data_IF_819946655054
#
_entry.id   IF_819946655054
#
_cell.length_a   1.000
_cell.length_b   1.000
_cell.length_c   1.000
_cell.angle_alpha   90.00
_cell.angle_beta   90.00
_cell.angle_gamma   90.00
#
_symmetry.space_group_name_H-M   'P 1'
#
loop_
_entity.id
_entity.type
_entity.pdbx_description
1 polymer ?
#
# COMPACT_ATOMS: atom_id res chain seq x y z
N UNK A 1 -6.09 -26.82 -22.88
CA UNK A 1 -6.40 -25.69 -21.64
C UNK A 1 -4.80 -25.30 -20.97
N UNK A 2 -4.46 -24.30 -21.66
CA UNK A 2 -3.31 -23.33 -21.28
C UNK A 2 -3.99 -22.53 -20.48
N UNK A 3 -3.45 -22.90 -18.82
CA UNK A 3 -3.56 -22.07 -17.76
C UNK A 3 -2.91 -20.84 -17.63
N UNK A 4 -3.39 -19.57 -17.41
CA UNK A 4 -2.96 -18.53 -17.09
C UNK A 4 -3.39 -18.08 -15.91
N UNK A 5 -2.95 -16.95 -15.49
CA UNK A 5 -3.12 -15.18 -14.65
C UNK A 5 -4.63 -14.91 -15.19
N UNK A 6 -5.36 -14.73 -14.75
CA UNK A 6 -6.63 -14.09 -14.83
C UNK A 6 -5.94 -12.77 -15.64
N UNK A 7 -6.74 -12.13 -16.58
CA UNK A 7 -6.33 -10.56 -16.68
C UNK A 7 -6.57 -9.42 -15.72
N UNK A 8 -5.16 -8.89 -15.82
CA UNK A 8 -5.06 -7.81 -14.25
C UNK A 8 -5.26 -8.55 -13.30
N UNK A 9 -4.53 -9.43 -12.96
CA UNK A 9 -4.01 -10.02 -11.95
C UNK A 9 -2.74 -10.54 -12.31
N UNK A 10 -1.50 -10.89 -11.65
CA UNK A 10 0.28 -11.00 -11.75
C UNK A 10 0.50 -11.80 -10.67
N UNK A 11 1.07 -12.69 -11.06
CA UNK A 11 2.14 -13.34 -9.88
C UNK A 11 3.19 -12.94 -9.75
N UNK A 12 3.38 -12.41 -8.19
CA UNK A 12 4.57 -11.90 -7.41
C UNK A 12 5.96 -12.73 -7.51
N UNK A 13 6.78 -12.60 -8.34
CA UNK A 13 7.38 -13.78 -8.11
C UNK A 13 8.59 -13.44 -7.23
N UNK A 14 9.63 -14.04 -6.73
CA UNK A 14 10.22 -14.09 -6.04
C UNK A 14 11.45 -12.82 -5.41
N UNK A 15 12.04 -12.23 -6.61
CA UNK A 15 12.61 -10.76 -6.87
C UNK A 15 12.20 -9.66 -6.70
N UNK A 16 10.44 -9.63 -6.93
CA UNK A 16 9.53 -8.39 -6.68
C UNK A 16 8.96 -8.87 -5.42
N UNK A 17 9.15 -10.06 -4.94
CA UNK A 17 8.50 -10.42 -3.71
C UNK A 17 9.67 -9.51 -2.06
N UNK A 18 10.57 -9.72 -2.76
CA UNK A 18 11.98 -9.82 -1.98
C UNK A 18 11.99 -7.91 -1.60
N UNK A 19 11.41 -7.54 -2.46
CA UNK A 19 11.34 -5.86 -2.66
C UNK A 19 10.43 -5.37 -1.72
N UNK A 20 9.17 -5.82 -1.99
CA UNK A 20 7.59 -5.89 -1.64
C UNK A 20 8.17 -5.59 -0.01
N UNK A 21 8.24 -6.85 0.60
CA UNK A 21 8.78 -7.09 1.74
C UNK A 21 10.01 -5.90 2.46
N UNK A 22 10.59 -5.70 2.14
CA UNK A 22 11.53 -4.38 2.25
C UNK A 22 10.48 -3.20 2.48
N UNK A 23 9.46 -2.87 1.80
CA UNK A 23 8.68 -1.59 1.92
C UNK A 23 7.43 -2.26 3.06
N UNK A 24 6.86 -3.12 3.11
CA UNK A 24 6.38 -3.94 4.25
C UNK A 24 7.11 -3.20 5.47
N UNK A 25 8.32 -4.04 5.91
CA UNK A 25 8.73 -4.27 7.13
C UNK A 25 9.25 -2.53 7.36
N UNK A 26 9.33 -1.15 6.54
CA UNK A 26 9.48 -0.09 6.72
C UNK A 26 8.15 0.50 7.25
N UNK A 27 7.37 0.23 6.28
CA UNK A 27 5.61 1.25 6.65
C UNK A 27 5.37 0.29 8.04
N UNK A 28 5.43 -1.17 8.42
CA UNK A 28 5.37 -1.86 9.58
C UNK A 28 6.19 -0.72 10.43
N UNK A 29 7.67 -0.35 10.66
CA UNK A 29 8.30 -0.42 11.42
C UNK A 29 7.75 1.59 12.07
N UNK A 30 7.38 2.38 10.82
CA UNK A 30 6.78 3.48 10.79
C UNK A 30 5.36 3.91 11.67
N UNK A 31 4.75 2.98 11.24
CA UNK A 31 3.34 2.49 12.02
C UNK A 31 3.60 1.80 13.23
N UNK A 32 4.02 1.15 13.57
CA UNK A 32 4.17 0.61 15.51
C UNK A 32 5.28 1.91 15.64
N UNK A 33 6.00 3.03 15.13
CA UNK A 33 6.58 4.03 15.92
C UNK A 33 5.67 5.24 16.08
N UNK A 34 4.57 5.59 15.45
CA UNK A 34 3.14 5.88 15.33
C UNK A 34 1.98 5.44 16.69
N UNK A 35 2.70 4.44 17.31
CA UNK A 35 1.37 3.52 17.85
C UNK A 35 0.12 2.93 17.31
N UNK A 36 0.56 2.82 16.02
CA UNK A 36 -0.57 2.07 14.99
C UNK A 36 -0.61 0.49 15.19
N UNK A 37 -1.58 -0.31 15.43
CA UNK A 37 -1.79 -1.66 15.96
C UNK A 37 -2.00 -2.49 14.42
N UNK A 38 -1.51 -3.51 14.10
CA UNK A 38 -1.96 -4.37 12.10
C UNK A 38 -3.34 -4.59 12.76
N UNK A 39 -4.09 -4.50 11.77
CA UNK A 39 -5.37 -5.04 11.88
C UNK A 39 -5.46 -6.06 10.22
N UNK A 40 -6.40 -7.00 10.62
CA UNK A 40 -6.35 -7.97 9.04
C UNK A 40 -7.85 -8.81 8.84
N UNK A 41 -8.40 -8.34 8.39
CA UNK A 41 -10.08 -8.55 7.92
C UNK A 41 -9.72 -8.97 6.10
N UNK A 42 -11.30 -9.96 6.45
CA UNK A 42 -11.52 -11.13 5.05
C UNK A 42 -11.34 -10.59 3.67
N UNK A 43 -10.86 -11.04 2.75
CA UNK A 43 -10.80 -10.59 1.59
C UNK A 43 -12.18 -10.55 0.70
N UNK A 44 -13.09 -11.26 1.40
CA UNK A 44 -14.62 -10.91 0.97
C UNK A 44 -15.69 -10.65 2.22
N UNK A 45 -16.83 -9.47 1.92
CA UNK A 45 -17.28 -9.18 2.68
C UNK A 45 -19.02 -9.17 2.72
N UNK A 46 -19.82 -9.38 3.43
CA UNK A 46 -21.41 -9.09 3.05
C UNK A 46 -21.45 -7.88 1.83
N UNK A 47 -22.18 -7.64 0.70
CA UNK A 47 -22.29 -7.20 0.00
C UNK A 47 -22.61 -5.59 0.03
N UNK A 48 -23.82 -5.91 1.56
CA UNK A 48 -24.12 -4.32 1.98
C UNK A 48 -23.59 -3.66 2.28
N UNK A 49 -22.01 -4.24 2.90
CA UNK A 49 -21.10 -3.55 3.75
C UNK A 49 -20.38 -1.92 2.72
N UNK A 50 -20.36 -2.68 1.62
CA UNK A 50 -19.35 -2.03 0.64
C UNK A 50 -20.47 -0.86 -0.14
N UNK A 51 -21.71 -1.48 -0.02
CA UNK A 51 -22.85 0.12 -0.67
C UNK A 51 -23.27 0.65 0.19
N UNK A 52 -23.12 0.27 1.31
CA UNK A 52 -23.64 1.58 2.18
C UNK A 52 -22.26 2.26 2.91
N UNK A 53 -20.65 1.43 3.02
CA UNK A 53 -20.10 2.29 3.31
C UNK A 53 -18.92 2.77 2.23
N UNK A 54 -19.16 2.65 0.96
CA UNK A 54 -18.17 3.43 -0.11
C UNK A 54 -19.42 4.40 -0.44
N UNK A 55 -20.59 3.85 -1.09
CA UNK A 55 -21.69 5.04 -1.24
C UNK A 55 -21.79 4.64 -2.67
N UNK A 56 -23.47 4.70 -3.20
CA UNK A 56 -24.23 4.10 -4.18
C UNK A 56 -23.96 4.89 -5.09
N UNK A 57 -23.23 6.19 -5.17
CA UNK A 57 -23.06 6.94 -6.44
C UNK A 57 -21.73 6.88 -6.79
N UNK A 58 -21.36 6.21 -6.16
CA UNK A 58 -19.70 6.00 -6.21
C UNK A 58 -19.37 5.09 -7.77
N UNK A 59 -18.20 5.19 -8.44
CA UNK A 59 -17.93 4.23 -9.87
C UNK A 59 -17.57 2.84 -9.27
N UNK A 60 -17.02 2.56 -7.67
CA UNK A 60 -16.62 1.07 -7.19
C UNK A 60 -18.04 0.42 -7.45
N UNK A 61 -18.96 1.18 -6.42
CA UNK A 61 -19.80 0.76 -6.20
C UNK A 61 -20.91 -0.13 -7.41
N UNK A 62 -21.02 0.82 -8.47
CA UNK A 62 -21.64 0.92 -9.30
C UNK A 62 -20.91 0.24 -10.56
N UNK A 63 -20.01 -0.35 -10.95
CA UNK A 63 -19.57 -0.75 -11.87
C UNK A 63 -17.97 -1.52 -11.70
N UNK A 64 -17.32 -1.47 -10.61
CA UNK A 64 -15.81 -2.52 -9.99
C UNK A 64 -16.07 -3.20 -9.13
N UNK A 65 -17.27 -3.41 -8.53
CA UNK A 65 -16.89 -4.63 -7.25
C UNK A 65 -17.08 -5.84 -7.82
N UNK A 66 -16.56 -6.37 -7.67
CA UNK A 66 -16.56 -8.36 -7.64
C UNK A 66 -17.43 -9.24 -6.43
N UNK A 67 -18.43 -9.19 -7.31
CA UNK A 67 -19.50 -9.44 -6.28
C UNK A 67 -19.96 -10.82 -6.88
N UNK A 68 -20.10 -12.03 -6.13
CA UNK A 68 -20.60 -12.80 -6.22
C UNK A 68 -21.71 -13.39 -4.71
N UNK A 69 -22.59 -14.80 -5.48
CA UNK A 69 -23.05 -15.59 -4.41
C UNK A 69 -22.20 -16.56 -3.77
N UNK A 70 -22.61 -16.93 -2.84
CA UNK A 70 -21.95 -17.97 -2.06
C UNK A 70 -22.78 -19.29 -2.24
N UNK A 71 -22.18 -20.48 -1.88
CA UNK A 71 -23.07 -21.72 -2.00
C UNK A 71 -24.09 -21.59 -1.09
N UNK A 72 -24.74 -20.83 -0.01
CA UNK A 72 -25.79 -20.46 1.04
C UNK A 72 -26.61 -19.18 0.01
N UNK A 73 -26.52 -18.53 -1.15
CA UNK A 73 -27.31 -17.82 -1.97
C UNK A 73 -27.05 -16.18 -1.01
N UNK A 74 -26.15 -16.11 0.12
CA UNK A 74 -25.60 -15.14 0.70
C UNK A 74 -24.85 -14.14 -0.83
N UNK A 75 -24.97 -13.14 -1.07
CA UNK A 75 -24.54 -12.00 -1.83
C UNK A 75 -22.85 -11.30 -0.78
N UNK A 76 -21.62 -11.94 -1.69
CA UNK A 76 -20.58 -11.46 -1.11
C UNK A 76 -19.55 -10.24 -2.27
N UNK A 77 -19.18 -10.16 -1.51
CA UNK A 77 -18.07 -9.29 -2.30
C UNK A 77 -16.84 -9.27 -2.24
N UNK A 78 -15.87 -9.32 -2.83
CA UNK A 78 -14.24 -9.09 -2.71
C UNK A 78 -13.59 -7.52 -2.00
N UNK A 79 -13.30 -7.10 -1.26
CA UNK A 79 -13.19 -6.14 -0.86
C UNK A 79 -12.56 -5.09 -1.52
N UNK A 80 -13.17 -4.06 -2.22
CA UNK A 80 -12.45 -2.94 -3.08
C UNK A 80 -11.78 -2.14 -1.95
N UNK A 81 -11.67 -1.95 -1.49
CA UNK A 81 -10.99 -1.09 -0.43
C UNK A 81 -10.81 -1.53 1.05
N UNK A 82 -10.34 -1.14 2.17
CA UNK A 82 -9.77 -1.60 3.44
C UNK A 82 -10.85 -0.58 4.30
N UNK A 83 -10.67 0.34 4.11
CA UNK A 83 -11.38 1.20 5.14
C UNK A 83 -12.75 0.68 5.66
N UNK A 84 -13.76 0.35 5.17
CA UNK A 84 -15.10 -0.05 5.45
C UNK A 84 -14.92 -1.48 6.45
N UNK A 85 -14.08 -2.19 5.70
CA UNK A 85 -13.45 -3.49 6.33
C UNK A 85 -13.38 -3.68 8.02
N UNK A 86 -12.25 -2.63 8.02
CA UNK A 86 -11.14 -2.13 9.25
C UNK A 86 -12.11 -1.57 10.06
N UNK A 87 -13.38 -0.54 9.60
CA UNK A 87 -14.87 0.20 10.28
C UNK A 87 -15.53 -0.40 10.40
N UNK A 88 -16.12 -1.80 9.95
CA UNK A 88 -16.80 -3.12 10.38
C UNK A 88 -16.47 -4.03 11.85
N UNK A 89 -14.78 -4.23 11.36
CA UNK A 89 -14.15 -4.86 12.26
C UNK A 89 -14.17 -4.55 13.86
N UNK A 90 -14.02 -2.94 13.48
CA UNK A 90 -13.56 -1.47 15.08
C UNK A 90 -15.16 -1.83 15.59
N UNK A 91 -16.21 -1.91 14.91
CA UNK A 91 -17.52 -1.82 15.37
C UNK A 91 -17.94 -3.50 16.64
N UNK A 92 -17.90 -4.37 15.24
CA UNK A 92 -17.96 -5.50 15.95
C UNK A 92 -16.89 -6.68 16.95
N UNK A 93 -15.79 -5.24 17.18
CA UNK A 93 -14.56 -6.45 17.93
C UNK A 93 -14.67 -5.74 19.03
N UNK A 94 -15.53 -4.33 19.45
CA UNK A 94 -16.39 -3.07 20.57
C UNK A 94 -14.79 -2.42 20.72
N UNK A 95 -13.98 -2.27 20.14
CA UNK A 95 -13.17 -1.64 20.12
C UNK A 95 -12.99 0.28 20.20
N UNK A 96 -14.40 0.59 20.27
CA UNK A 96 -14.69 1.93 20.92
C UNK A 96 -14.79 1.77 22.83
N UNK A 97 -14.49 0.63 22.86
CA UNK A 97 -14.29 0.35 24.40
C UNK A 97 -12.80 0.65 25.02
N UNK A 98 -11.77 0.77 24.43
CA UNK A 98 -10.16 0.58 23.89
C UNK A 98 -10.21 2.17 24.57
N UNK A 99 -8.70 2.49 24.67
CA UNK A 99 -8.18 4.10 25.04
C UNK A 99 -8.46 4.81 23.88
N UNK A 100 -8.60 6.05 23.70
CA UNK A 100 -9.12 6.34 22.64
C UNK A 100 -7.98 7.68 22.16
N UNK A 101 -7.19 8.10 20.79
CA UNK A 101 -7.82 7.10 19.51
C UNK A 101 -7.26 6.10 19.28
N UNK A 102 -8.54 5.26 18.80
CA UNK A 102 -7.84 3.50 18.16
C UNK A 102 -7.04 3.63 17.15
N UNK A 103 -5.80 3.31 17.10
CA UNK A 103 -4.91 3.50 15.20
C UNK A 103 -4.75 2.13 14.59
N UNK A 104 -5.20 2.05 13.88
CA UNK A 104 -4.88 0.99 12.95
C UNK A 104 -4.60 0.71 11.30
N UNK A 105 -3.56 -0.12 11.23
CA UNK A 105 -2.91 -0.60 9.96
C UNK A 105 -2.96 -1.44 9.29
N UNK A 106 -3.01 -1.58 8.05
CA UNK A 106 -2.96 -2.72 7.57
C UNK A 106 -2.13 -2.78 5.91
N UNK A 107 -1.90 -3.95 5.54
CA UNK A 107 -1.46 -4.41 4.78
C UNK A 107 -2.12 -5.13 3.53
N UNK A 108 -2.88 -5.26 3.01
CA UNK A 108 -4.04 -6.14 2.25
C UNK A 108 -4.23 -6.31 0.74
N UNK A 109 -4.41 -7.20 -0.14
CA UNK A 109 -4.82 -7.07 -1.29
C UNK A 109 -5.90 -6.44 -1.72
N UNK A 110 -6.27 -6.15 -2.41
CA UNK A 110 -7.74 -5.37 -2.89
C UNK A 110 -8.28 -5.50 -4.21
N UNK A 111 -9.68 -5.89 -4.37
CA UNK A 111 -10.09 -6.18 -6.21
C UNK A 111 -11.08 -5.12 -6.61
N UNK A 112 -10.53 -4.63 -7.63
CA UNK A 112 -11.54 -3.62 -8.67
C UNK A 112 -11.71 -3.97 -9.93
N UNK A 113 -13.05 -4.15 -10.66
CA UNK A 113 -12.91 -3.96 -11.91
C UNK A 113 -12.75 -2.86 -12.88
N UNK A 114 -11.29 -2.52 -12.74
CA UNK A 114 -11.02 -1.32 -13.06
C UNK A 114 -10.13 -1.68 -14.86
N UNK A 115 -10.28 -0.34 -15.90
CA UNK A 115 -9.73 -0.24 -17.00
C UNK A 115 -7.79 -0.63 -16.52
N UNK A 116 -7.34 -1.83 -16.76
CA UNK A 116 -5.98 -1.87 -17.05
C UNK A 116 -5.08 -0.61 -17.12
N UNK A 117 -4.27 0.00 -16.16
CA UNK A 117 -3.10 0.72 -17.12
C UNK A 117 -1.64 0.40 -16.10
N UNK A 118 -0.41 1.04 -15.95
CA UNK A 118 0.32 0.96 -15.25
C UNK A 118 0.64 1.40 -13.90
N UNK A 119 0.59 0.61 -13.45
CA UNK A 119 0.03 1.20 -11.57
C UNK A 119 -1.35 0.68 -11.70
N UNK A 120 -2.18 -0.37 -12.24
CA UNK A 120 -3.73 -0.13 -11.64
C UNK A 120 -3.98 -1.69 -12.15
N UNK A 121 -4.53 -2.62 -11.28
CA UNK A 121 -4.74 -3.33 -11.68
C UNK A 121 -6.03 -4.22 -11.18
N UNK A 122 -6.18 -5.20 -11.58
CA UNK A 122 -7.75 -5.88 -10.99
C UNK A 122 -7.54 -6.58 -9.56
N UNK A 123 -6.16 -7.04 -9.54
CA UNK A 123 -5.82 -7.55 -7.82
C UNK A 123 -5.09 -6.27 -7.29
N UNK A 124 -4.46 -5.69 -6.05
CA UNK A 124 -3.41 -4.93 -6.35
C UNK A 124 -3.29 -4.56 -4.90
N UNK A 125 -2.14 -4.30 -4.62
CA UNK A 125 -2.49 -4.17 -2.67
C UNK A 125 -2.32 -2.81 -2.46
N UNK A 126 -2.66 -2.59 -1.24
CA UNK A 126 -2.97 -1.11 -0.37
C UNK A 126 -2.44 -1.39 1.14
N UNK A 127 -1.32 -0.43 1.70
CA UNK A 127 -1.32 0.49 2.90
C UNK A 127 -1.91 1.13 3.20
N UNK A 128 -2.80 0.73 4.52
CA UNK A 128 -3.55 2.26 4.75
C UNK A 128 -3.41 2.05 6.61
N UNK A 129 -3.79 3.20 7.05
CA UNK A 129 -4.08 2.96 8.32
C UNK A 129 -5.26 3.87 8.61
N UNK A 130 -5.99 3.79 9.85
CA UNK A 130 -7.12 4.32 10.18
C UNK A 130 -7.11 4.87 11.54
N UNK A 131 -7.65 6.05 11.88
CA UNK A 131 -7.58 6.91 13.41
C UNK A 131 -9.28 6.94 13.91
N UNK A 132 -9.66 6.23 14.59
CA UNK A 132 -11.09 6.60 14.77
C UNK A 132 -11.13 6.99 16.71
N UNK A 133 -11.96 7.83 16.39
CA UNK A 133 -12.52 8.56 18.03
C UNK A 133 -11.63 9.75 18.05
N UNK A 134 -10.84 10.75 17.17
CA UNK A 134 -10.39 11.79 17.42
C UNK A 134 -11.25 12.74 16.21
N UNK A 135 -12.13 13.62 16.96
CA UNK A 135 -12.24 14.60 15.93
C UNK A 135 -11.42 15.95 15.74
N UNK A 136 -9.95 15.92 16.71
CA UNK A 136 -8.93 16.99 16.52
C UNK A 136 -7.90 17.18 15.46
N UNK A 137 -7.69 18.43 14.91
CA UNK A 137 -7.08 18.50 13.63
C UNK A 137 -6.10 18.05 13.30
N UNK A 138 -4.88 17.64 14.36
CA UNK A 138 -3.89 17.19 15.06
C UNK A 138 -3.95 15.46 14.25
N UNK A 139 -5.02 15.10 14.71
CA UNK A 139 -4.83 13.43 13.87
C UNK A 139 -4.93 13.74 12.79
N UNK A 140 -5.49 14.30 11.54
CA UNK A 140 -5.33 14.56 9.97
C UNK A 140 -4.02 14.59 9.99
N UNK A 141 -3.45 15.86 10.75
CA UNK A 141 -2.11 15.74 10.28
C UNK A 141 -1.31 14.93 10.55
N UNK A 142 -1.03 14.44 11.60
CA UNK A 142 -0.70 12.90 12.15
C UNK A 142 -0.87 11.80 11.22
N UNK A 143 -1.64 11.65 10.50
CA UNK A 143 -1.46 11.02 9.42
C UNK A 143 -0.77 11.12 8.17
N UNK A 144 -1.24 12.64 8.06
CA UNK A 144 -0.12 12.86 6.74
C UNK A 144 1.49 13.05 7.38
N UNK A 145 1.94 13.56 8.41
CA UNK A 145 2.84 13.32 9.00
C UNK A 145 3.40 11.95 8.92
N UNK A 146 3.02 11.12 9.34
CA UNK A 146 3.19 9.45 9.25
C UNK A 146 3.44 9.20 7.60
N UNK A 147 2.68 9.51 6.68
CA UNK A 147 3.41 9.34 5.24
C UNK A 147 4.39 10.03 4.77
N UNK A 148 4.52 11.47 5.53
CA UNK A 148 5.93 12.10 5.15
C UNK A 148 7.07 12.07 5.52
N UNK A 149 7.05 11.07 6.82
CA UNK A 149 8.30 10.50 7.26
C UNK A 149 8.34 8.74 6.52
N UNK A 150 7.08 8.13 6.24
CA UNK A 150 7.52 7.12 5.21
C UNK A 150 8.15 7.30 3.98
N UNK A 151 7.78 8.30 3.54
CA UNK A 151 8.40 8.41 2.12
C UNK A 151 10.19 8.95 2.35
N UNK A 152 10.43 10.28 3.52
CA UNK A 152 11.62 10.43 3.66
C UNK A 152 12.39 8.67 3.77
N UNK A 153 11.69 8.07 4.63
CA UNK A 153 12.53 6.70 5.51
C UNK A 153 13.01 6.10 3.81
N UNK A 154 12.14 5.96 2.95
CA UNK A 154 12.56 5.61 1.78
C UNK A 154 13.72 5.70 0.82
N UNK A 155 13.94 7.68 1.06
CA UNK A 155 14.28 8.55 0.52
C UNK A 155 13.97 9.06 -0.86
N UNK A 156 12.36 8.92 -0.58
CA UNK A 156 11.30 9.64 -1.89
C UNK A 156 11.16 11.02 -2.25
N UNK A 157 11.41 11.32 -3.33
CA UNK A 157 11.52 13.12 -3.72
C UNK A 157 10.53 13.28 -4.58
N UNK A 158 10.16 14.67 -4.78
CA UNK A 158 9.42 14.89 -6.11
C UNK A 158 8.08 15.08 -5.74
N UNK A 159 7.75 14.38 -4.33
CA UNK A 159 6.20 14.15 -4.19
C UNK A 159 5.66 15.07 -3.36
N UNK A 160 4.67 15.78 -3.33
CA UNK A 160 3.76 17.03 -2.93
C UNK A 160 2.71 17.04 -2.31
N UNK A 161 2.45 16.80 -1.13
CA UNK A 161 1.17 17.53 -0.19
C UNK A 161 0.25 17.99 -1.07
N UNK A 162 -0.93 17.66 -1.19
CA UNK A 162 -2.12 18.35 -1.56
C UNK A 162 -3.10 18.57 -1.09
N UNK A 163 -3.88 19.16 -0.27
CA UNK A 163 -5.30 19.09 0.96
C UNK A 163 -6.01 19.93 0.59
N UNK A 164 -7.26 19.77 0.65
CA UNK A 164 -8.85 20.33 0.72
C UNK A 164 -9.32 20.26 2.16
N UNK A 165 -10.89 20.61 2.38
CA UNK A 165 -11.50 20.41 2.58
C UNK A 165 -12.91 20.31 2.17
N UNK A 166 -13.63 19.10 2.21
CA UNK A 166 -14.91 18.98 1.58
C UNK A 166 -16.42 19.56 2.84
N UNK A 167 -16.08 19.96 3.81
CA UNK A 167 -16.58 20.52 4.59
C UNK A 167 -17.64 19.12 5.44
N UNK A 168 -18.33 19.51 6.04
CA UNK A 168 -19.90 18.63 6.95
C UNK A 168 -20.88 18.56 5.44
N UNK A 169 -21.61 17.77 6.18
CA UNK A 169 -22.86 17.19 5.37
C UNK A 169 -23.56 18.57 5.53
N UNK A 170 -23.68 20.05 5.97
CA UNK A 170 -24.32 20.85 5.91
C UNK A 170 -23.70 22.11 5.24
N UNK A 171 -22.32 21.69 4.83
CA UNK A 171 -21.66 22.76 4.02
C UNK A 171 -21.87 22.05 2.65
N UNK A 172 -21.74 21.00 2.55
CA UNK A 172 -21.73 20.05 0.93
C UNK A 172 -23.31 20.18 0.25
N UNK A 173 -24.23 20.52 1.44
CA UNK A 173 -25.54 20.58 0.50
C UNK A 173 -25.56 22.28 -0.44
N UNK A 174 -25.35 23.45 0.70
CA UNK A 174 -25.21 24.46 -0.15
C UNK A 174 -24.25 24.75 -1.22
N UNK A 175 -23.24 24.16 -1.06
CA UNK A 175 -22.23 23.95 -2.36
C UNK A 175 -22.78 23.35 -3.66
N UNK A 176 -23.94 22.15 -3.60
CA UNK A 176 -24.13 21.28 -4.34
C UNK A 176 -25.06 21.98 -5.25
N UNK A 177 -25.83 22.96 -4.14
CA UNK A 177 -26.70 23.96 -5.14
C UNK A 177 -26.40 24.82 -5.55
N UNK A 178 -24.94 25.92 -4.52
CA UNK A 178 -24.49 26.47 -6.13
C UNK A 178 -23.63 25.85 -6.72
N UNK A 179 -23.51 24.97 -7.19
CA UNK A 179 -22.25 24.24 -8.28
C UNK A 179 -23.73 23.64 -8.96
N UNK A 180 -24.49 23.07 -8.80
CA UNK A 180 -25.96 23.15 -10.09
C UNK A 180 -26.76 24.53 -10.65
N UNK A 181 -26.73 25.57 -9.76
CA UNK A 181 -27.06 26.94 -10.31
C UNK A 181 -26.10 27.24 -11.66
N UNK A 182 -24.37 27.18 -10.93
CA UNK A 182 -23.50 27.27 -12.04
C UNK A 182 -23.72 26.10 -13.63
N UNK A 183 -23.70 24.79 -13.26
CA UNK A 183 -23.47 23.98 -14.40
C UNK A 183 -25.12 23.87 -15.97
N UNK A 184 -25.81 24.37 -14.78
CA UNK A 184 -27.62 24.60 -15.15
C UNK A 184 -27.42 24.38 -16.46
N UNK A 185 -26.94 25.97 -16.89
CA UNK A 185 -26.94 26.68 -18.24
C UNK A 185 -25.85 26.15 -19.11
N UNK A 186 -24.79 25.69 -18.46
CA UNK A 186 -23.57 24.42 -19.41
C UNK A 186 -23.68 23.25 -19.76
N UNK A 187 -25.01 22.66 -19.06
CA UNK A 187 -24.70 21.15 -18.91
C UNK A 187 -25.23 20.21 -20.36
N UNK A 188 -25.38 21.16 -20.99
CA UNK A 188 -26.00 20.49 -22.74
C UNK A 188 -24.69 20.56 -22.95
N UNK A 189 -23.73 21.28 -22.86
CA UNK A 189 -22.64 21.02 -23.66
C UNK A 189 -21.14 20.20 -23.14
N UNK A 190 -21.82 19.90 -21.71
CA UNK A 190 -20.17 19.00 -20.95
C UNK A 190 -20.97 17.31 -21.33
N UNK A 191 -20.05 16.60 -21.10
CA UNK A 191 -19.88 14.78 -21.25
C UNK A 191 -21.25 13.96 -20.71
N UNK A 192 -21.22 13.48 -21.63
CA UNK A 192 -22.36 12.46 -21.04
C UNK A 192 -22.59 12.35 -19.57
N UNK A 193 -21.03 11.23 -19.40
CA UNK A 193 -20.78 11.94 -17.29
C UNK A 193 -21.17 12.46 -16.35
N UNK A 194 -21.08 13.55 -17.21
CA UNK A 194 -21.20 15.19 -16.63
C UNK A 194 -22.62 15.28 -16.56
N UNK A 195 -23.42 15.02 -17.21
CA UNK A 195 -24.78 15.12 -17.25
C UNK A 195 -25.23 14.17 -16.40
N UNK A 196 -24.98 13.07 -16.36
CA UNK A 196 -25.51 12.24 -15.39
C UNK A 196 -24.96 12.44 -14.13
N UNK A 197 -23.81 12.91 -13.52
CA UNK A 197 -23.20 13.08 -12.49
C UNK A 197 -24.11 14.68 -11.90
N UNK A 198 -24.11 15.61 -13.01
CA UNK A 198 -25.41 16.44 -12.50
C UNK A 198 -26.31 16.25 -11.47
N UNK A 199 -26.93 15.07 -11.75
CA UNK A 199 -28.20 14.43 -11.11
C UNK A 199 -27.94 13.90 -9.94
N UNK A 200 -26.58 12.96 -9.96
CA UNK A 200 -26.59 12.12 -8.74
C UNK A 200 -25.42 12.97 -7.69
N UNK A 201 -24.41 13.16 -8.35
CA UNK A 201 -23.46 13.93 -6.95
C UNK A 201 -22.42 14.98 -7.89
N UNK A 202 -23.14 16.68 -7.95
CA UNK A 202 -22.24 17.85 -8.64
C UNK A 202 -21.06 17.48 -8.59
N UNK A 203 -20.52 17.41 -6.97
CA UNK A 203 -19.36 17.12 -7.14
C UNK A 203 -18.16 16.13 -7.71
N UNK A 204 -18.57 15.61 -8.33
CA UNK A 204 -18.29 14.44 -9.40
C UNK A 204 -17.92 15.37 -10.64
N UNK A 205 -18.61 16.21 -11.11
CA UNK A 205 -17.65 17.14 -12.27
C UNK A 205 -16.71 18.01 -11.80
N UNK A 206 -16.27 18.12 -10.49
CA UNK A 206 -14.99 18.71 -10.62
C UNK A 206 -13.76 18.06 -10.90
N UNK A 207 -14.05 16.39 -10.91
CA UNK A 207 -12.93 15.79 -11.16
C UNK A 207 -12.86 15.16 -12.79
N UNK A 208 -14.00 15.69 -13.27
CA UNK A 208 -13.82 15.29 -14.83
C UNK A 208 -12.82 15.91 -15.74
N UNK A 209 -12.67 14.56 -16.84
CA UNK A 209 -10.78 14.51 -17.34
C UNK A 209 -10.86 15.15 -18.95
N UNK A 210 -12.39 15.24 -18.79
CA UNK A 210 -12.46 16.20 -20.30
C UNK A 210 -12.03 17.54 -20.46
N UNK A 211 -11.08 17.82 -21.41
CA UNK A 211 -10.24 19.20 -21.87
C UNK A 211 -11.79 20.31 -21.75
N UNK A 212 -12.38 19.95 -21.99
CA UNK A 212 -13.58 20.81 -22.78
C UNK A 212 -14.77 20.77 -21.78
N UNK A 213 -15.03 19.78 -20.79
CA UNK A 213 -15.37 20.28 -19.38
C UNK A 213 -14.62 21.25 -18.39
N UNK A 214 -13.13 21.08 -18.43
CA UNK A 214 -12.25 21.66 -17.52
C UNK A 214 -12.62 23.22 -17.90
N UNK A 215 -12.73 23.40 -18.86
CA UNK A 215 -12.89 25.01 -19.47
C UNK A 215 -13.90 25.12 -18.79
N UNK A 216 -15.52 24.85 -19.44
CA UNK A 216 -16.33 25.40 -18.92
C UNK A 216 -16.58 25.29 -16.94
N UNK A 217 -15.63 24.41 -16.02
CA UNK A 217 -15.77 24.24 -14.90
C UNK A 217 -14.58 24.97 -14.44
N UNK A 218 -13.83 26.35 -15.32
CA UNK A 218 -12.68 27.29 -14.68
C UNK A 218 -13.19 28.04 -13.46
N UNK A 219 -14.61 28.89 -13.69
CA UNK A 219 -15.13 29.10 -12.38
C UNK A 219 -16.24 28.80 -12.02
N UNK A 220 -16.15 27.30 -11.81
CA UNK A 220 -17.11 26.49 -10.48
C UNK A 220 -16.60 27.77 -9.47
N UNK A 221 -18.14 27.20 -8.81
CA UNK A 221 -17.60 27.74 -6.73
C UNK A 221 -16.76 26.93 -6.43
N UNK A 222 -16.01 27.50 -5.41
CA UNK A 222 -15.02 26.57 -4.76
C UNK A 222 -15.70 26.06 -3.09
N UNK A 223 -15.60 24.54 -2.97
CA UNK A 223 -15.82 24.22 -1.82
C UNK A 223 -15.56 24.94 -0.19
N UNK A 224 -14.28 25.71 -0.68
CA UNK A 224 -13.68 26.45 0.73
C UNK A 224 -14.55 27.94 1.43
N UNK A 225 -15.13 28.22 0.15
CA UNK A 225 -15.95 29.69 0.23
C UNK A 225 -17.06 28.70 1.28
N UNK A 226 -17.84 27.74 1.04
CA UNK A 226 -18.80 26.79 1.52
C UNK A 226 -19.07 26.07 3.27
N UNK A 227 -17.52 26.44 3.40
CA UNK A 227 -17.22 25.91 4.84
C UNK A 227 -18.19 26.61 6.23
N UNK A 228 -18.88 26.10 7.13
CA UNK A 228 -19.06 26.72 8.31
C UNK A 228 -18.20 26.85 8.68
N UNK A 229 -18.34 27.55 9.98
CA UNK A 229 -17.17 28.25 10.90
C UNK A 229 -16.48 27.00 11.77
N UNK A 230 -17.22 25.55 11.99
CA UNK A 230 -16.32 24.59 12.56
C UNK A 230 -15.59 24.16 11.47
N UNK A 231 -16.07 23.90 10.54
CA UNK A 231 -15.65 23.18 9.12
C UNK A 231 -13.93 23.92 9.25
N UNK A 232 -14.03 25.39 8.58
CA UNK A 232 -13.09 26.18 8.80
C UNK A 232 -12.29 26.16 9.72
N UNK A 233 -12.39 26.36 11.12
CA UNK A 233 -11.89 26.44 12.28
C UNK A 233 -10.61 24.89 12.53
N UNK A 234 -11.08 23.64 12.19
CA UNK A 234 -10.67 22.37 11.85
C UNK A 234 -9.89 22.38 10.59
N UNK A 235 -10.08 23.01 9.26
CA UNK A 235 -8.89 22.82 8.25
C UNK A 235 -8.21 23.74 8.78
N UNK A 236 -8.19 25.57 9.36
CA UNK A 236 -7.29 26.20 9.87
C UNK A 236 -6.05 25.33 10.91
N UNK A 237 -6.97 24.91 11.35
CA UNK A 237 -5.98 23.88 12.19
C UNK A 237 -4.97 23.06 11.91
N UNK A 238 -5.48 22.03 10.94
CA UNK A 238 -4.90 20.91 10.04
C UNK A 238 -3.94 22.13 9.22
N UNK A 239 -3.91 23.09 8.98
CA UNK A 239 -2.83 23.91 7.95
C UNK A 239 -1.33 24.05 9.26
N UNK A 240 -2.14 25.12 10.49
CA UNK A 240 -1.66 25.19 11.56
C UNK A 240 -0.38 24.24 11.89
N UNK A 241 -1.13 22.97 12.05
CA UNK A 241 -0.36 21.34 12.57
C UNK A 241 0.82 21.33 11.53
N UNK A 242 0.51 21.44 9.83
CA UNK A 242 1.21 21.00 9.00
C UNK A 242 2.41 22.15 8.94
N UNK A 243 2.06 23.51 9.40
CA UNK A 243 3.16 24.51 9.57
C UNK A 243 4.26 24.16 10.49
N UNK A 244 3.88 23.87 11.59
CA UNK A 244 4.64 22.96 12.85
C UNK A 244 5.13 22.10 12.67
N UNK A 245 4.78 21.01 11.54
CA UNK A 245 6.01 19.73 11.43
C UNK A 245 6.55 20.08 10.28
N UNK A 246 6.61 21.58 9.73
CA UNK A 246 7.57 21.60 8.59
C UNK A 246 7.30 20.93 7.08
N UNK A 247 5.72 20.41 7.20
CA UNK A 247 5.29 19.93 5.75
C UNK A 247 4.58 21.12 4.71
N UNK A 248 5.04 21.11 3.41
CA UNK A 248 5.32 21.87 2.52
C UNK A 248 3.91 21.63 2.40
N UNK A 249 2.61 22.43 1.70
CA UNK A 249 1.37 21.79 1.28
C UNK A 249 0.76 22.94 0.48
N UNK A 250 -0.22 22.38 -0.77
CA UNK A 250 -1.06 23.28 -1.92
C UNK A 250 -2.39 22.73 -1.40
N UNK A 251 -3.29 24.10 -1.71
CA UNK A 251 -4.58 24.03 -1.34
C UNK A 251 -5.23 23.93 -2.23
N UNK A 252 -5.44 22.44 -2.60
CA UNK A 252 -5.89 22.57 -4.26
C UNK A 252 -7.69 22.27 -3.85
N UNK A 253 -8.32 23.56 -4.23
CA UNK A 253 -9.89 23.75 -3.89
C UNK A 253 -10.29 22.40 -4.63
N UNK A 254 -10.64 22.38 -5.96
CA UNK A 254 -10.65 20.82 -7.01
C UNK A 254 -10.78 19.97 -6.20
N UNK A 255 -10.05 19.14 -5.45
CA UNK A 255 -9.78 17.84 -5.18
C UNK A 255 -11.00 17.64 -4.15
N UNK A 256 -11.41 16.67 -5.19
CA UNK A 256 -12.60 15.63 -4.72
C UNK A 256 -12.65 14.08 -4.36
N UNK A 257 -12.89 13.67 -3.82
CA UNK A 257 -12.64 12.10 -3.78
C UNK A 257 -13.43 10.90 -4.27
N UNK A 258 -13.01 10.36 -4.51
CA UNK A 258 -13.26 9.13 -5.20
C UNK A 258 -14.72 8.03 -3.81
N UNK A 259 -14.70 8.39 -3.33
CA UNK A 259 -15.74 7.78 -1.91
C UNK A 259 -16.44 8.85 -1.27
N UNK A 260 -17.49 8.80 -1.16
CA UNK A 260 -18.98 9.23 -0.91
C UNK A 260 -19.07 10.07 0.96
N UNK A 261 -18.03 8.66 1.55
CA UNK A 261 -17.88 8.86 3.14
C UNK A 261 -17.22 10.06 3.49
N UNK A 262 -16.45 10.85 2.35
CA UNK A 262 -15.43 11.79 3.46
C UNK A 262 -16.26 12.65 3.75
N UNK A 263 -15.64 13.76 4.30
CA UNK A 263 -16.18 14.49 5.41
C UNK A 263 -14.68 15.46 5.61
N UNK A 264 -14.92 17.09 6.03
CA UNK A 264 -14.10 17.70 6.32
C UNK A 264 -12.47 17.37 5.75
N UNK A 265 -11.59 17.30 6.00
CA UNK A 265 -9.97 17.18 4.98
C UNK A 265 -9.95 16.08 4.25
N UNK A 266 -9.48 16.28 3.15
CA UNK A 266 -9.04 15.53 2.53
C UNK A 266 -7.78 15.89 1.53
N UNK A 267 -6.64 14.69 1.22
CA UNK A 267 -5.17 15.32 1.14
C UNK A 267 -4.97 13.99 -0.25
N UNK A 268 -3.90 14.39 -0.53
CA UNK A 268 -3.23 13.70 -1.57
C UNK A 268 -1.50 14.01 -1.82
N UNK A 269 -0.92 12.64 -2.22
CA UNK A 269 0.59 12.83 -2.25
C UNK A 269 0.71 12.75 -3.90
N UNK A 270 1.20 13.57 -4.63
CA UNK A 270 1.33 13.76 -5.94
C UNK A 270 2.56 13.99 -6.23
N UNK A 271 3.19 12.59 -7.21
CA UNK A 271 4.19 12.29 -8.04
C UNK A 271 4.47 13.16 -8.67
N UNK A 272 5.65 13.66 -8.76
CA UNK A 272 6.11 14.17 -10.11
C UNK A 272 7.16 13.21 -11.47
N UNK A 273 7.15 12.18 -10.79
CA UNK A 273 8.21 11.25 -11.15
C UNK A 273 7.19 9.92 -11.96
N UNK A 274 6.04 10.16 -11.76
CA UNK A 274 4.91 8.98 -12.12
C UNK A 274 3.75 9.54 -12.74
N UNK A 275 4.27 9.59 -14.49
CA UNK A 275 3.21 9.91 -15.54
C UNK A 275 2.01 10.73 -15.01
N UNK A 276 0.75 10.47 -15.89
CA UNK A 276 -0.50 11.68 -16.06
C UNK A 276 -1.46 11.21 -15.18
N UNK A 277 -0.81 10.38 -13.82
CA UNK A 277 -1.72 10.10 -12.70
C UNK A 277 -0.81 9.93 -11.45
N UNK A 278 -0.41 11.31 -11.35
CA UNK A 278 0.88 11.58 -10.25
C UNK A 278 0.07 10.90 -8.69
N UNK A 279 -1.00 11.34 -8.28
CA UNK A 279 -1.58 10.23 -7.05
C UNK A 279 -0.71 8.73 -6.68
N UNK A 280 0.12 9.06 -5.60
CA UNK A 280 0.49 7.92 -5.03
C UNK A 280 -0.06 7.28 -4.07
N UNK A 281 -0.58 8.29 -2.97
CA UNK A 281 -1.22 8.28 -2.10
C UNK A 281 -2.65 9.14 -1.53
N UNK A 282 -3.76 8.68 -1.33
CA UNK A 282 -4.64 9.66 -0.73
C UNK A 282 -5.69 9.63 0.54
N UNK A 283 -5.77 10.22 1.08
CA UNK A 283 -6.71 10.13 2.69
C UNK A 283 -7.53 11.35 2.70
N UNK A 284 -7.95 10.96 4.03
CA UNK A 284 -9.03 12.34 4.61
C UNK A 284 -9.94 11.56 5.83
N UNK A 285 -10.62 12.38 6.21
CA UNK A 285 -11.11 12.59 7.32
C UNK A 285 -12.93 11.87 7.19
N UNK A 286 -13.50 10.86 7.63
CA UNK A 286 -14.80 10.28 7.56
C UNK A 286 -15.71 10.23 8.54
N UNK A 287 -15.78 11.28 9.20
CA UNK A 287 -16.96 10.81 10.29
C UNK A 287 -17.91 10.53 10.48
N UNK A 288 -18.89 9.84 8.99
CA UNK A 288 -19.98 9.42 9.31
C UNK A 288 -19.63 7.59 9.23
N UNK A 289 -18.88 7.11 8.55
CA UNK A 289 -18.37 5.71 8.20
C UNK A 289 -18.82 5.01 9.34
N UNK A 290 -18.75 5.17 9.96
CA UNK A 290 -18.56 4.16 11.47
C UNK A 290 -20.42 3.85 11.90
N UNK A 291 -21.01 5.37 11.49
CA UNK A 291 -22.45 4.98 11.51
C UNK A 291 -23.22 4.10 10.48
N UNK A 292 -22.85 4.36 8.94
CA UNK A 292 -23.13 3.63 8.27
C UNK A 292 -22.92 1.83 8.45
N UNK A 293 -22.15 1.69 9.17
CA UNK A 293 -21.84 0.12 9.08
C UNK A 293 -22.30 -0.37 10.54
N UNK A 294 -23.06 0.37 10.84
CA UNK A 294 -24.10 0.16 11.80
C UNK A 294 -23.28 0.64 13.64
N UNK A 295 -22.39 0.68 13.91
CA UNK A 295 -21.96 1.68 14.64
C UNK A 295 -22.45 3.11 15.27
N UNK A 296 -21.91 3.30 16.16
CA UNK A 296 -22.42 4.64 16.64
C UNK A 296 -21.61 6.31 16.02
N UNK A 297 -21.91 7.25 16.25
CA UNK A 297 -21.07 8.70 15.75
C UNK A 297 -19.73 8.79 16.40
N UNK A 298 -18.84 8.54 15.60
CA UNK A 298 -17.39 8.07 15.74
C UNK A 298 -16.49 8.84 14.71
N UNK A 299 -15.32 9.94 14.88
CA UNK A 299 -14.56 10.99 14.14
C UNK A 299 -13.51 9.64 13.61
N UNK A 300 -13.26 9.89 11.73
CA UNK A 300 -12.31 8.88 11.61
C UNK A 300 -11.49 9.53 10.29
N UNK A 301 -10.01 9.15 10.60
CA UNK A 301 -9.63 9.84 9.66
C UNK A 301 -8.42 8.56 9.20
N UNK A 302 -7.73 8.67 7.92
CA UNK A 302 -7.07 7.61 7.45
C UNK A 302 -6.72 7.86 6.09
N UNK A 303 -5.81 6.84 5.44
CA UNK A 303 -5.65 6.62 4.10
C UNK A 303 -5.44 5.76 3.24
N UNK A 304 -5.25 5.80 2.16
CA UNK A 304 -4.89 3.98 1.15
C UNK A 304 -3.59 4.49 0.48
N UNK A 305 -2.57 3.57 0.01
CA UNK A 305 -1.70 3.75 -0.68
C UNK A 305 -1.37 2.67 -1.52
N UNK A 306 -1.24 2.74 -3.04
CA UNK A 306 -1.21 1.54 -3.81
C UNK A 306 -0.08 1.34 -3.96
N UNK A 307 0.15 -0.06 -3.35
CA UNK A 307 1.84 -0.66 -3.24
C UNK A 307 2.63 -0.65 -4.55
N UNK A 308 1.52 -1.47 -5.54
CA UNK A 308 1.89 -1.34 -7.20
C UNK A 308 2.57 -0.05 -7.44
N UNK A 309 1.74 1.29 -7.10
CA UNK A 309 2.21 2.97 -7.56
C UNK A 309 3.52 3.06 -6.59
N UNK A 310 3.39 2.86 -4.82
CA UNK A 310 5.17 3.02 -4.36
C UNK A 310 5.76 2.35 -5.17
N UNK A 311 5.91 1.29 -5.86
CA UNK A 311 7.40 0.20 -6.45
C UNK A 311 7.56 1.32 -7.92
N UNK A 312 6.67 1.12 -8.47
CA UNK A 312 6.80 2.35 -10.00
C UNK A 312 7.35 3.46 -9.71
N UNK A 313 6.87 4.18 -8.26
CA UNK A 313 7.50 5.36 -7.34
C UNK A 313 9.23 5.38 -7.53
N UNK A 314 9.47 3.93 -6.84
CA UNK A 314 10.50 3.99 -6.41
C UNK A 314 11.68 3.14 -7.43
N UNK A 315 10.55 2.64 -7.37
CA UNK A 315 11.64 2.57 -9.04
C UNK A 315 12.19 3.35 -10.07
N UNK A 316 11.25 4.80 -10.21
CA UNK A 316 11.51 5.72 -11.19
C UNK A 316 12.97 6.49 -10.46
N UNK A 317 12.70 6.52 -9.49
CA UNK A 317 14.23 7.18 -8.23
C UNK A 317 15.15 6.12 -8.10
N UNK A 318 14.75 4.99 -9.15
CA UNK A 318 16.02 4.12 -8.34
C UNK A 318 16.46 4.13 -6.72
N UNK A 319 15.29 4.01 -6.45
CA UNK A 319 15.61 3.28 -4.65
C UNK A 319 15.65 2.46 -4.81
N UNK A 320 17.11 1.87 -3.74
CA UNK A 320 17.31 0.42 -3.80
C UNK A 320 16.18 -0.28 -2.85
N UNK A 321 15.67 -0.68 -2.81
CA UNK A 321 14.19 -1.57 -2.12
C UNK A 321 14.59 -2.84 -1.92
N UNK A 322 16.21 -3.30 -1.96
CA UNK A 322 16.91 -4.70 -1.97
C UNK A 322 16.40 -5.16 -3.10
N UNK A 323 16.37 -6.82 -3.11
CA UNK A 323 16.23 -7.19 -4.36
C UNK A 323 16.29 -9.20 -4.60
N UNK A 324 17.63 -9.18 -4.00
CA UNK A 324 18.12 -10.42 -3.74
C UNK A 324 18.12 -11.25 -2.38
N UNK A 325 17.59 -12.41 -1.96
CA UNK A 325 17.99 -13.56 -0.90
C UNK A 325 18.88 -14.26 -1.76
N UNK A 326 20.24 -14.10 -1.53
CA UNK A 326 21.60 -14.38 -2.42
C UNK A 326 21.95 -15.79 -1.29
N UNK A 327 22.18 -16.92 -1.53
CA UNK A 327 22.62 -18.04 -0.38
C UNK A 327 24.00 -17.32 0.43
N UNK A 328 23.94 -17.28 1.39
CA UNK A 328 25.61 -17.05 2.03
C UNK A 328 26.72 -17.75 1.55
N UNK A 329 26.02 -19.08 1.58
CA UNK A 329 27.18 -20.51 1.26
C UNK A 329 26.42 -21.57 0.44
N UNK A 330 27.12 -21.75 -0.63
CA UNK A 330 27.07 -22.68 -1.75
C UNK A 330 27.92 -23.84 -0.93
N UNK A 331 27.45 -24.95 -0.87
CA UNK A 331 28.54 -26.15 -0.14
C UNK A 331 28.34 -27.07 -1.29
N UNK A 332 29.00 -27.35 -2.34
CA UNK A 332 29.49 -28.18 -3.52
C UNK A 332 30.21 -29.30 -2.61
N UNK A 333 29.96 -31.06 -3.45
CA UNK A 333 29.87 -32.08 -2.79
C UNK A 333 30.10 -32.69 -3.55
N UNK A 334 30.80 -34.31 -3.76
CA UNK A 334 30.81 -35.85 -4.20
C UNK A 334 29.79 -36.35 -3.69
N UNK A 335 29.26 -37.44 -4.64
CA UNK A 335 28.29 -38.49 -3.88
C UNK A 335 28.89 -39.00 -2.91
N UNK A 336 30.05 -39.32 -2.29
CA UNK A 336 30.61 -39.99 -1.31
C UNK A 336 30.14 -39.25 -0.05
N UNK A 337 30.05 -37.74 0.10
CA UNK A 337 30.22 -36.05 0.69
C UNK A 337 28.60 -35.50 0.58
N UNK A 338 27.34 -36.01 -0.14
CA UNK A 338 26.52 -35.39 -0.50
C UNK A 338 25.71 -35.76 0.79
N UNK A 339 26.12 -36.83 1.37
CA UNK A 339 24.77 -36.17 2.99
C UNK A 339 25.75 -35.77 3.91
N UNK A 340 26.88 -35.69 4.33
CA UNK A 340 27.68 -34.45 5.23
C UNK A 340 27.32 -33.32 4.75
N UNK A 341 27.37 -33.10 3.68
CA UNK A 341 27.05 -32.04 2.81
C UNK A 341 25.85 -31.11 3.41
N UNK A 342 25.14 -31.83 3.44
CA UNK A 342 23.42 -31.67 3.59
C UNK A 342 23.54 -31.24 5.18
N UNK A 343 24.25 -32.32 5.91
CA UNK A 343 24.05 -32.22 7.34
C UNK A 343 24.81 -30.82 7.78
N UNK A 344 25.73 -30.13 7.09
CA UNK A 344 26.50 -29.29 7.40
C UNK A 344 25.47 -28.04 6.99
N UNK A 345 24.88 -28.24 5.95
CA UNK A 345 24.27 -27.20 5.73
C UNK A 345 22.90 -26.72 6.21
N UNK A 346 22.37 -28.24 6.69
CA UNK A 346 20.87 -27.92 7.91
C UNK A 346 21.85 -27.59 8.81
N UNK A 347 22.93 -27.55 9.68
CA UNK A 347 23.72 -27.14 11.01
C UNK A 347 23.53 -25.75 10.79
N UNK A 348 24.08 -25.15 9.49
CA UNK A 348 24.49 -23.58 9.72
C UNK A 348 22.68 -22.73 8.99
N UNK A 349 21.79 -23.65 8.62
CA UNK A 349 20.71 -22.90 8.76
C UNK A 349 20.20 -22.82 9.66
N UNK A 350 20.37 -23.56 10.72
CA UNK A 350 19.82 -23.53 12.08
C UNK A 350 20.56 -22.34 12.79
N UNK A 351 21.78 -21.95 12.07
CA UNK A 351 22.41 -20.89 13.03
C UNK A 351 21.93 -19.61 12.25
N UNK A 352 21.14 -19.76 11.33
CA UNK A 352 20.18 -18.54 10.75
C UNK A 352 20.89 -17.99 8.96
N UNK A 353 21.57 -18.78 8.62
CA UNK A 353 22.21 -18.32 6.88
C UNK A 353 21.62 -19.13 6.23
N UNK A 354 21.54 -18.34 5.03
CA UNK A 354 21.16 -18.81 4.07
C UNK A 354 22.06 -20.27 3.22
N UNK A 355 21.90 -21.31 3.26
CA UNK A 355 23.18 -21.89 2.94
C UNK A 355 22.19 -23.38 1.43
N UNK A 356 22.92 -23.32 0.71
CA UNK A 356 22.39 -24.66 -0.55
C UNK A 356 23.81 -25.13 -0.52
N UNK A 357 22.72 -26.68 -1.52
CA UNK A 357 23.86 -27.56 -1.62
C UNK A 357 23.44 -28.43 -2.51
N UNK A 358 24.07 -29.43 -3.08
CA UNK A 358 23.91 -29.89 -4.51
C UNK A 358 22.70 -30.99 -3.93
N UNK A 359 21.11 -31.04 -4.39
CA UNK A 359 20.49 -32.20 -3.85
C UNK A 359 19.61 -32.74 -5.45
N UNK A 360 20.68 -32.63 -6.51
CA UNK A 360 20.63 -33.14 -7.79
C UNK A 360 20.95 -34.20 -8.30
N UNK A 361 22.05 -34.75 -7.34
CA UNK A 361 23.19 -35.69 -8.02
C UNK A 361 23.99 -34.87 -9.20
N UNK A 362 24.25 -33.81 -9.04
CA UNK A 362 25.23 -32.56 -10.13
C UNK A 362 26.65 -32.87 -10.09
N UNK A 363 27.75 -33.33 -11.07
CA UNK A 363 29.35 -33.13 -11.33
C UNK A 363 29.77 -31.55 -10.51
N UNK A 364 30.13 -32.05 -9.48
CA UNK A 364 31.52 -30.86 -9.11
C UNK A 364 31.09 -29.62 -10.12
N UNK A 365 31.34 -29.64 -11.14
CA UNK A 365 31.61 -28.43 -12.56
C UNK A 365 29.79 -28.24 -12.27
N UNK A 366 29.26 -28.56 -12.60
CA UNK A 366 27.37 -27.88 -12.41
C UNK A 366 27.50 -27.35 -11.36
N UNK A 367 27.40 -28.12 -10.37
CA UNK A 367 26.94 -27.53 -9.31
C UNK A 367 28.24 -26.13 -8.83
N UNK A 368 29.15 -25.77 -9.06
CA UNK A 368 29.83 -24.54 -9.21
C UNK A 368 29.22 -23.60 -10.07
N UNK A 369 29.18 -24.05 -10.89
CA UNK A 369 27.87 -22.98 -12.03
C UNK A 369 26.78 -22.96 -11.79
N UNK A 370 25.85 -23.76 -10.91
CA UNK A 370 25.13 -23.46 -9.85
C UNK A 370 24.97 -22.25 -9.13
N UNK A 371 25.55 -22.72 -8.44
CA UNK A 371 26.27 -21.32 -7.32
C UNK A 371 26.58 -19.66 -7.83
N UNK A 372 27.61 -20.05 -8.79
CA UNK A 372 27.16 -18.71 -9.48
C UNK A 372 26.30 -18.12 -10.03
N UNK A 373 25.50 -19.15 -10.76
CA UNK A 373 24.45 -18.59 -11.31
C UNK A 373 23.50 -17.65 -9.95
N UNK A 374 23.37 -18.36 -8.97
CA UNK A 374 22.82 -18.02 -7.79
C UNK A 374 23.40 -17.53 -7.18
N UNK A 375 24.35 -16.72 -7.52
CA UNK A 375 24.88 -15.65 -7.25
C UNK A 375 25.63 -15.77 -5.28
N UNK A 376 25.75 -17.08 -5.12
CA UNK A 376 26.62 -17.12 -3.79
C UNK A 376 27.30 -16.44 -3.05
N UNK A 377 27.56 -16.02 -1.86
CA UNK A 377 28.43 -15.31 -1.69
C UNK A 377 29.84 -15.66 -1.09
N UNK A 378 29.53 -17.09 -0.78
CA UNK A 378 30.56 -17.89 -0.17
C UNK A 378 30.36 -19.54 -1.13
N UNK A 379 31.43 -20.29 -1.30
CA UNK A 379 31.42 -21.30 -1.96
C UNK A 379 32.82 -22.23 -0.88
N UNK A 380 32.40 -23.46 -0.74
CA UNK A 380 33.05 -24.60 0.25
C UNK A 380 32.57 -26.04 -0.39
N UNK A 381 34.04 -26.47 -0.86
CA UNK A 381 34.53 -27.95 -1.42
C UNK A 381 34.16 -29.15 -0.16
N UNK A 382 33.60 -29.76 -0.43
CA UNK A 382 33.14 -30.85 0.69
C UNK A 382 33.63 -32.19 -0.01
N UNK A 383 35.15 -32.46 0.26
CA UNK A 383 35.62 -34.27 -0.07
C UNK A 383 35.52 -34.71 1.03
N UNK A 384 35.88 -36.01 0.95
CA UNK A 384 36.42 -37.05 1.70
C UNK A 384 36.77 -36.47 2.70
N UNK A 385 38.56 -35.91 2.58
CA UNK A 385 39.48 -34.92 3.29
C UNK A 385 38.71 -34.09 3.86
N UNK A 386 38.27 -33.25 3.37
CA UNK A 386 37.46 -32.15 4.39
C UNK A 386 36.81 -33.25 5.19
N UNK A 387 35.55 -33.93 5.46
CA UNK A 387 35.01 -34.19 6.24
C UNK A 387 35.56 -35.51 7.22
N UNK A 388 36.50 -36.12 6.68
CA UNK A 388 37.43 -36.88 7.78
C UNK A 388 38.30 -36.21 8.78
N UNK A 389 39.03 -34.50 8.36
CA UNK A 389 39.80 -33.86 8.97
C UNK A 389 38.76 -32.20 9.97
N UNK A 390 37.22 -32.63 9.39
CA UNK A 390 36.16 -31.42 10.12
C UNK A 390 37.23 -30.49 9.42
N UNK A 391 37.47 -29.98 8.77
CA UNK A 391 38.15 -28.70 8.20
C UNK A 391 38.23 -28.31 6.65
N UNK A 392 37.70 -27.08 6.23
CA UNK A 392 37.40 -26.61 4.64
C UNK A 392 37.95 -25.73 4.38
N UNK A 393 37.71 -25.10 3.05
CA UNK A 393 38.29 -23.38 2.62
C UNK A 393 36.79 -23.55 2.17
N UNK A 394 36.75 -22.36 2.83
CA UNK A 394 35.57 -21.25 2.84
C UNK A 394 36.22 -19.85 1.66
N UNK A 395 35.76 -20.13 0.35
CA UNK A 395 35.97 -19.29 -0.89
C UNK A 395 35.04 -18.42 -1.15
N UNK A 396 35.45 -17.05 -0.81
CA UNK A 396 34.18 -15.66 -1.12
C UNK A 396 34.02 -15.85 -2.82
N UNK A 397 33.24 -15.78 -3.54
CA UNK A 397 32.97 -15.66 -4.58
C UNK A 397 33.36 -13.98 -5.62
N UNK A 398 33.30 -13.23 -4.54
CA UNK A 398 33.74 -11.76 -4.65
C UNK A 398 34.70 -11.45 -5.90
N UNK A 399 35.69 -12.28 -4.77
CA UNK A 399 37.16 -11.70 -5.18
C UNK A 399 38.49 -13.37 -5.50
N UNK A 400 37.84 -14.04 -4.71
CA UNK A 400 38.05 -15.24 -5.02
C UNK A 400 39.39 -15.84 -3.35
N UNK A 401 39.25 -14.92 -2.25
CA UNK A 401 39.93 -15.41 -0.71
C UNK A 401 39.34 -16.42 -0.49
N UNK A 402 40.05 -17.20 -0.24
CA UNK A 402 40.24 -18.48 0.47
C UNK A 402 40.87 -18.40 2.11
N UNK A 403 40.17 -19.16 2.89
CA UNK A 403 39.88 -19.26 4.29
C UNK A 403 39.70 -20.48 4.51
N UNK A 404 40.83 -21.25 4.82
CA UNK A 404 41.21 -22.44 5.80
C UNK A 404 40.00 -22.09 7.28
N UNK A 405 39.42 -23.00 7.22
CA UNK A 405 38.62 -22.90 8.52
C UNK A 405 38.05 -24.40 9.03
N UNK A 406 37.27 -24.55 10.45
CA UNK A 406 36.99 -25.66 10.89
C UNK A 406 35.86 -25.56 10.21
N UNK A 407 35.00 -26.66 9.81
CA UNK A 407 33.71 -26.38 9.27
C UNK A 407 32.65 -26.30 10.15
N UNK A 408 32.93 -26.81 11.57
CA UNK A 408 31.86 -25.92 13.04
C UNK A 408 31.97 -24.33 12.65
N UNK A 409 33.21 -23.64 12.32
CA UNK A 409 33.39 -22.21 12.98
C UNK A 409 32.77 -21.38 11.89
N UNK A 410 32.09 -22.14 10.45
CA UNK A 410 31.90 -21.21 9.20
C UNK A 410 31.03 -20.35 9.59
N UNK A 411 29.98 -20.94 10.44
CA UNK A 411 29.01 -19.69 10.96
C UNK A 411 29.69 -18.19 11.13
N UNK A 412 30.69 -18.51 11.76
CA UNK A 412 31.13 -17.11 12.78
C UNK A 412 32.05 -16.53 11.31
N UNK A 413 32.71 -16.83 10.11
CA UNK A 413 32.96 -16.31 9.27
C UNK A 413 32.04 -15.45 8.09
N UNK A 414 30.91 -16.26 8.40
CA UNK A 414 29.47 -15.56 7.30
C UNK A 414 28.86 -14.35 8.16
N UNK A 415 29.22 -14.20 9.33
CA UNK A 415 28.75 -13.03 9.97
C UNK A 415 29.54 -11.89 9.73
N UNK A 416 30.69 -12.47 9.77
CA UNK A 416 31.65 -11.25 9.73
C UNK A 416 32.45 -10.07 8.73
N UNK A 417 31.38 -10.24 7.59
CA UNK A 417 31.73 -9.53 6.30
C UNK A 417 30.34 -9.26 5.63
#
# INVERSE_FOLDING_TARGET
>A
MDLRAPRGTRDILPEEAAKRQLLERVFEDICRRYGYGEIRVPAFEHTELFVRGVGDASDIVRKEMYTFEDKGGRSLTLRPEGTAGVARAFVEGGMSSRPAPVKLWYNMNMFRYEKMQKGRYREFWQFGCEVFGSEAPQADAEVIGLLNSFFGELGLSGISLEINSIGCPGCREAYREALRDYYRPRLSEMCEDCQVRFDLNPLRMLDCKEEHCHLLAADAPVQLDYLCGSCKDHFDGVKSCLDALKIDYIVNPRMVRGLDYYTRTVFEFISSNVGTQGTICGGGRYDGLIREVGGFDMPAVGFAMGVERLMLEAEAQEINLGGESLPDLYIASFPATAAPALALAQDLIRQGFSVETDIMGRSLRAQMKAADRMRARFTLVLGETEVEEAKGKLRRLDDGEETETPLAAIGGLLETK
#
